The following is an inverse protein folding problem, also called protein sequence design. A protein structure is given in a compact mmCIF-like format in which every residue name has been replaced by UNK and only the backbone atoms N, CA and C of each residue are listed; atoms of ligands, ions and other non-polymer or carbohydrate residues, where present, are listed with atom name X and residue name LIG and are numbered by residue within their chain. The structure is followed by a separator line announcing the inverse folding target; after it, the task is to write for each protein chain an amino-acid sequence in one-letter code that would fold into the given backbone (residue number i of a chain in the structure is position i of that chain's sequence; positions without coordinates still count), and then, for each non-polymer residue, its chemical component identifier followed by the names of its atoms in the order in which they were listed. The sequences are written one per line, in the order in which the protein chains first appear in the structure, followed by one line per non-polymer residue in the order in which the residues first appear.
data_IF_873310466631
#
_entry.id   IF_873310466631
#
_cell.length_a   1.000
_cell.length_b   1.000
_cell.length_c   1.000
_cell.angle_alpha   90.00
_cell.angle_beta   90.00
_cell.angle_gamma   90.00
#
_symmetry.space_group_name_H-M   'P 1'
#
loop_
_entity.id
_entity.type
_entity.pdbx_description
1 polymer ?
#
# COMPACT_ATOMS: atom_id res chain seq x y z
N UNK A 1 -14.30 -10.91 -9.42
CA UNK A 1 -15.08 -10.58 -8.28
C UNK A 1 -14.70 -8.78 -8.08
N UNK A 2 -16.40 -8.64 -7.75
CA UNK A 2 -17.38 -7.19 -8.39
C UNK A 2 -16.85 -6.17 -7.04
N UNK A 3 -16.40 -7.60 -5.92
CA UNK A 3 -16.56 -6.40 -4.79
C UNK A 3 -17.77 -5.48 -4.09
N UNK A 4 -18.76 -5.84 -4.76
CA UNK A 4 -20.28 -5.11 -4.22
C UNK A 4 -20.69 -6.08 -2.81
N UNK A 5 -19.99 -6.55 -1.90
CA UNK A 5 -20.75 -7.17 -0.96
C UNK A 5 -20.54 -6.09 0.29
N UNK A 6 -20.16 -5.16 0.04
CA UNK A 6 -20.48 -3.71 1.08
C UNK A 6 -21.70 -3.21 1.35
N UNK A 7 -22.30 -3.38 -0.32
CA UNK A 7 -23.75 -2.76 -0.03
C UNK A 7 -24.97 -3.57 0.97
N UNK A 8 -24.65 -4.99 1.47
CA UNK A 8 -25.40 -5.43 2.16
C UNK A 8 -25.12 -5.62 4.22
N UNK A 9 -23.57 -5.32 4.34
CA UNK A 9 -23.06 -5.07 5.49
C UNK A 9 -21.88 -5.22 5.26
N UNK A 10 -20.59 -4.65 6.56
CA UNK A 10 -19.29 -4.58 6.47
C UNK A 10 -19.28 -6.03 6.91
N UNK A 11 -19.20 -6.95 5.72
CA UNK A 11 -18.23 -8.21 5.55
C UNK A 11 -16.96 -8.42 5.46
N UNK A 12 -16.19 -9.33 6.20
CA UNK A 12 -14.53 -9.76 5.71
C UNK A 12 -14.51 -10.85 4.54
N UNK A 13 -15.33 -11.06 3.84
CA UNK A 13 -15.66 -11.45 2.54
C UNK A 13 -15.80 -10.93 1.26
N UNK A 14 -15.47 -11.76 0.04
CA UNK A 14 -16.35 -11.55 -0.63
C UNK A 14 -16.62 -12.91 -1.76
N UNK A 15 -17.10 -12.40 -2.71
CA UNK A 15 -17.47 -14.02 -3.88
C UNK A 15 -16.41 -13.68 -4.64
N UNK A 16 -16.19 -14.64 -5.06
CA UNK A 16 -15.51 -15.32 -6.87
C UNK A 16 -17.05 -15.42 -7.37
N UNK A 17 -17.41 -14.81 -8.91
CA UNK A 17 -18.28 -14.70 -9.37
C UNK A 17 -18.63 -16.09 -10.27
N UNK A 18 -17.57 -17.27 -10.45
CA UNK A 18 -17.79 -18.15 -11.23
C UNK A 18 -17.76 -19.36 -10.62
N UNK A 19 -17.17 -19.61 -9.44
CA UNK A 19 -18.20 -20.83 -8.94
C UNK A 19 -18.69 -20.53 -7.65
N UNK A 20 -18.96 -19.15 -7.22
CA UNK A 20 -19.79 -18.44 -6.33
C UNK A 20 -18.96 -18.67 -4.83
N UNK A 21 -17.46 -19.01 -4.51
CA UNK A 21 -16.84 -18.86 -3.99
C UNK A 21 -16.33 -17.83 -2.88
N UNK A 22 -16.52 -18.52 -1.78
CA UNK A 22 -16.31 -16.93 -0.76
C UNK A 22 -14.66 -16.88 -0.42
N UNK A 23 -14.49 -16.19 -0.43
CA UNK A 23 -12.75 -15.47 -0.41
C UNK A 23 -12.93 -14.52 0.55
N UNK A 24 -11.87 -14.88 1.60
CA UNK A 24 -11.79 -14.22 2.69
C UNK A 24 -10.91 -12.63 1.79
N UNK A 25 -11.08 -11.40 2.86
CA UNK A 25 -10.95 -10.34 3.45
C UNK A 25 -9.91 -10.52 4.45
N UNK A 26 -8.52 -10.50 4.39
CA UNK A 26 -7.59 -10.02 5.22
C UNK A 26 -7.12 -8.51 5.44
N UNK A 27 -6.70 -8.37 6.78
CA UNK A 27 -6.17 -7.60 6.94
C UNK A 27 -6.80 -7.11 8.71
N UNK A 28 -6.31 -5.55 9.67
CA UNK A 28 -7.44 -5.46 10.61
C UNK A 28 -8.94 -5.39 10.69
N UNK A 29 -9.07 -4.86 9.48
CA UNK A 29 -10.81 -4.74 9.00
C UNK A 29 -10.82 -4.45 7.65
N UNK A 30 -12.26 -4.58 7.16
CA UNK A 30 -12.71 -4.36 5.65
C UNK A 30 -13.12 -3.24 5.61
N UNK A 31 -12.49 -2.92 4.63
CA UNK A 31 -12.86 -1.28 3.93
C UNK A 31 -13.58 -1.40 2.80
N UNK A 32 -15.01 -0.51 2.86
CA UNK A 32 -15.58 -0.97 1.86
C UNK A 32 -15.77 0.84 1.23
N UNK A 33 -15.84 1.15 -0.18
CA UNK A 33 -16.32 2.29 -0.75
C UNK A 33 -17.34 2.35 -1.78
N UNK A 34 -17.81 3.13 -2.56
CA UNK A 34 -18.38 3.40 -3.42
C UNK A 34 -17.25 3.17 -4.78
N UNK A 35 -17.57 1.95 -5.23
CA UNK A 35 -17.08 1.60 -6.55
C UNK A 35 -17.27 2.21 -7.84
N UNK A 36 -16.55 1.37 -9.20
CA UNK A 36 -16.76 1.47 -10.41
C UNK A 36 -18.54 1.14 -10.83
N UNK A 37 -18.55 0.18 -10.02
CA UNK A 37 -19.83 -0.71 -9.74
C UNK A 37 -20.20 -1.20 -8.31
N UNK A 38 -21.70 -0.38 -7.96
CA UNK A 38 -22.17 -0.72 -6.58
C UNK A 38 -20.55 -0.44 -5.43
N UNK A 39 -19.77 -1.17 -5.06
CA UNK A 39 -19.16 -0.88 -3.88
C UNK A 39 -17.57 -1.52 -4.03
N UNK A 40 -16.53 -0.69 -4.13
CA UNK A 40 -15.20 -1.40 -3.97
C UNK A 40 -14.78 -1.85 -2.35
N UNK A 41 -13.01 -2.43 -2.85
CA UNK A 41 -12.32 -2.11 -1.40
C UNK A 41 -11.17 -1.52 -1.40
N UNK A 42 -11.10 -0.68 -0.30
CA UNK A 42 -10.03 -0.32 -0.06
C UNK A 42 -9.37 -1.04 0.79
N UNK A 43 -7.51 -0.93 0.30
CA UNK A 43 -6.87 -1.11 0.74
C UNK A 43 -5.79 -0.47 1.77
N UNK A 44 -5.32 -0.95 2.82
CA UNK A 44 -4.89 0.11 4.38
C UNK A 44 -3.02 -0.01 3.48
N UNK A 45 -2.61 -0.14 2.22
CA UNK A 45 -1.70 -0.11 2.56
C UNK A 45 -0.64 -1.22 3.29
N UNK A 46 -0.97 -2.00 4.46
CA UNK A 46 -0.18 -2.46 5.16
C UNK A 46 -0.58 -3.90 5.75
N UNK A 47 -1.83 -3.92 5.78
CA UNK A 47 -2.48 -5.37 6.15
C UNK A 47 -3.42 -6.29 5.37
N UNK A 48 -4.46 -5.19 4.44
CA UNK A 48 -5.29 -5.95 3.74
C UNK A 48 -5.17 -6.53 2.06
N UNK A 49 -5.73 -7.49 2.19
CA UNK A 49 -5.31 -8.82 1.30
C UNK A 49 -6.74 -9.37 1.31
N UNK A 50 -7.06 -9.56 -0.29
CA UNK A 50 -8.30 -11.04 -0.40
C UNK A 50 -7.53 -12.22 -0.73
N UNK A 51 -7.86 -13.18 0.10
CA UNK A 51 -7.14 -14.83 -0.67
C UNK A 51 -8.14 -15.59 -1.29
N UNK A 52 -7.72 -15.85 -2.24
CA UNK A 52 -8.58 -16.86 -3.78
C UNK A 52 -7.79 -18.03 -3.31
N UNK A 53 -8.62 -19.32 -2.78
CA UNK A 53 -7.75 -20.41 -2.55
C UNK A 53 -7.81 -21.21 -3.71
N UNK A 54 -6.61 -21.51 -3.76
CA UNK A 54 -5.68 -22.33 -4.92
C UNK A 54 -6.84 -23.28 -6.02
N UNK A 55 -7.98 -24.09 -4.80
CA UNK A 55 -8.57 -24.73 -5.46
C UNK A 55 -9.46 -24.45 -6.70
N UNK A 56 -10.09 -23.23 -6.65
CA UNK A 56 -11.32 -22.60 -7.05
C UNK A 56 -10.36 -21.79 -8.47
N UNK A 57 -9.39 -21.69 -8.66
CA UNK A 57 -8.47 -20.82 -9.42
C UNK A 57 -8.29 -21.60 -11.18
N UNK A 58 -8.27 -21.10 -11.91
CA UNK A 58 -7.94 -22.06 -13.44
C UNK A 58 -6.79 -22.35 -13.69
N UNK A 59 -6.25 -23.51 -14.35
CA UNK A 59 -5.25 -23.80 -14.55
C UNK A 59 -4.60 -23.58 -15.95
N UNK A 60 -3.97 -21.98 -15.70
CA UNK A 60 -3.43 -21.03 -16.71
C UNK A 60 -2.28 -21.84 -17.58
N UNK A 61 -2.18 -22.42 -18.54
CA UNK A 61 -0.94 -22.64 -19.28
C UNK A 61 -0.49 -22.08 -20.67
N UNK A 62 -0.93 -21.43 -21.01
CA UNK A 62 -0.95 -20.31 -22.21
C UNK A 62 -1.56 -19.14 -22.14
N UNK A 63 -2.24 -18.78 -23.38
CA UNK A 63 -2.93 -17.58 -22.92
C UNK A 63 -3.86 -17.12 -21.80
N UNK A 64 -3.85 -15.88 -21.58
CA UNK A 64 -4.39 -15.25 -20.68
C UNK A 64 -4.78 -14.01 -20.35
N UNK A 65 -5.77 -13.53 -19.50
CA UNK A 65 -5.96 -11.72 -19.56
C UNK A 65 -5.87 -11.63 -17.55
N UNK A 66 -5.12 -10.33 -17.36
CA UNK A 66 -6.18 -10.19 -15.90
C UNK A 66 -6.45 -8.46 -16.00
N UNK A 67 -8.01 -8.04 -15.58
CA UNK A 67 -8.18 -6.99 -15.56
C UNK A 67 -8.28 -6.39 -14.29
N UNK A 68 -8.47 -5.19 -13.69
CA UNK A 68 -8.58 -4.55 -12.44
C UNK A 68 -9.21 -2.96 -12.44
N UNK A 69 -9.89 -2.71 -12.11
CA UNK A 69 -10.16 -1.03 -11.92
C UNK A 69 -9.16 -0.52 -10.48
N UNK A 70 -8.38 0.35 -10.40
CA UNK A 70 -8.15 0.55 -9.27
C UNK A 70 -7.48 2.18 -9.18
N UNK A 71 -7.57 2.62 -7.99
CA UNK A 71 -7.29 4.12 -7.84
C UNK A 71 -6.04 3.95 -6.50
N UNK A 72 -4.83 3.90 -6.96
CA UNK A 72 -4.08 4.19 -5.84
C UNK A 72 -3.75 5.68 -5.09
N UNK A 73 -3.87 5.31 -3.32
CA UNK A 73 -4.03 7.06 -2.53
C UNK A 73 -2.82 7.29 -2.36
N UNK A 74 -1.43 6.44 -2.84
CA UNK A 74 -0.16 6.56 -2.51
C UNK A 74 0.58 5.26 -3.52
N UNK A 75 1.68 5.59 -3.84
CA UNK A 75 2.79 4.25 -3.92
C UNK A 75 3.46 3.50 -3.08
N UNK A 76 3.42 2.44 -3.66
CA UNK A 76 3.90 1.17 -2.30
C UNK A 76 5.47 2.01 -2.15
N UNK A 77 6.02 1.39 -1.09
CA UNK A 77 7.30 1.56 -1.09
C UNK A 77 8.39 0.72 -1.69
N UNK A 78 7.79 -0.73 -2.10
CA UNK A 78 8.31 -1.07 -3.55
C UNK A 78 7.24 -1.89 -4.32
N UNK A 79 7.32 -2.68 -5.12
CA UNK A 79 6.47 -3.28 -5.87
C UNK A 79 5.26 -4.40 -4.92
N UNK A 80 4.19 -3.26 -5.22
CA UNK A 80 2.72 -3.66 -4.54
C UNK A 80 2.04 -4.50 -5.79
N UNK A 81 1.37 -5.97 -5.58
CA UNK A 81 0.80 -6.37 -6.58
C UNK A 81 -0.65 -6.27 -6.21
N UNK A 82 -1.12 -6.12 -7.59
CA UNK A 82 -2.65 -6.06 -7.38
C UNK A 82 -3.53 -7.26 -7.65
N UNK A 83 -2.87 -8.42 -8.20
CA UNK A 83 -3.16 -9.63 -8.59
C UNK A 83 -1.57 -10.71 -8.54
N UNK A 84 -1.85 -11.17 -7.46
CA UNK A 84 -0.55 -12.48 -7.41
C UNK A 84 -0.62 -14.15 -7.36
N UNK A 85 -0.15 -14.63 -8.19
CA UNK A 85 -0.58 -15.90 -7.94
C UNK A 85 0.73 -16.21 -8.67
N UNK A 86 2.02 -15.81 -7.56
CA UNK A 86 3.66 -16.72 -7.81
C UNK A 86 4.29 -17.35 -6.87
N UNK A 87 5.19 -17.98 -7.41
CA UNK A 87 5.99 -18.33 -6.35
C UNK A 87 7.39 -18.33 -6.50
N UNK A 88 8.16 -16.89 -6.03
CA UNK A 88 9.06 -16.48 -6.10
C UNK A 88 10.62 -17.58 -5.23
N UNK A 89 11.60 -17.61 -5.72
CA UNK A 89 12.92 -18.36 -4.85
C UNK A 89 13.65 -17.26 -3.64
N UNK A 90 13.16 -16.91 -2.85
CA UNK A 90 14.14 -15.81 -1.97
C UNK A 90 15.26 -15.50 -1.53
N UNK A 91 16.35 -16.71 -2.01
CA UNK A 91 17.34 -17.07 -1.66
C UNK A 91 18.52 -16.44 -2.69
N UNK A 92 18.20 -15.56 -4.07
CA UNK A 92 18.87 -15.13 -5.03
C UNK A 92 19.49 -13.90 -4.79
N UNK A 93 20.71 -13.36 -4.28
CA UNK A 93 20.97 -11.83 -4.06
C UNK A 93 20.98 -10.91 -4.99
N UNK A 94 21.16 -11.32 -6.32
CA UNK A 94 21.00 -10.78 -7.65
C UNK A 94 19.49 -10.72 -8.32
N UNK A 95 18.65 -11.40 -7.32
CA UNK A 95 17.06 -11.52 -8.05
C UNK A 95 16.99 -9.45 -7.13
N UNK A 96 17.60 -9.76 -6.05
CA UNK A 96 17.05 -8.03 -4.68
C UNK A 96 17.70 -6.95 -5.62
N UNK A 97 18.96 -7.59 -6.08
CA UNK A 97 19.00 -5.80 -7.18
C UNK A 97 18.85 -5.66 -8.20
N UNK A 98 17.58 -7.04 -9.16
CA UNK A 98 17.08 -6.56 -10.16
C UNK A 98 15.43 -6.02 -9.58
N UNK A 99 14.74 -6.26 -8.86
CA UNK A 99 13.60 -5.48 -8.14
C UNK A 99 14.02 -3.62 -8.17
N UNK A 100 15.37 -3.82 -7.58
CA UNK A 100 15.84 -2.09 -7.13
C UNK A 100 16.35 -1.40 -8.48
N UNK A 101 16.51 -1.78 -9.64
CA UNK A 101 17.27 -1.73 -10.31
C UNK A 101 16.63 -0.74 -11.72
N UNK A 102 15.32 -0.70 -11.53
CA UNK A 102 14.47 -0.14 -12.68
C UNK A 102 14.75 -0.32 -14.15
N UNK A 103 15.86 -1.65 -14.18
CA UNK A 103 16.30 -1.72 -15.78
C UNK A 103 15.27 -2.91 -16.69
N UNK A 104 15.85 -2.84 -17.76
CA UNK A 104 15.02 -2.92 -19.31
C UNK A 104 14.35 -4.68 -19.39
N UNK A 105 13.70 -4.91 -20.44
CA UNK A 105 12.94 -6.25 -20.99
C UNK A 105 14.11 -6.72 -20.84
N UNK A 106 14.48 -7.84 -20.13
CA UNK A 106 15.62 -8.54 -19.74
C UNK A 106 14.86 -9.86 -19.83
N UNK A 107 15.14 -11.44 -20.19
CA UNK A 107 15.05 -12.79 -20.06
C UNK A 107 15.88 -12.77 -19.33
N UNK A 108 15.71 -12.95 -17.94
CA UNK A 108 16.37 -13.96 -16.86
C UNK A 108 16.43 -14.95 -16.36
N UNK A 109 17.64 -15.96 -16.43
CA UNK A 109 17.10 -17.41 -16.60
C UNK A 109 18.16 -17.62 -14.93
N UNK A 110 17.29 -18.30 -14.39
CA UNK A 110 17.41 -18.85 -12.87
C UNK A 110 17.26 -19.58 -12.23
N UNK A 111 17.54 -20.55 -11.72
CA UNK A 111 17.42 -21.74 -11.10
C UNK A 111 15.51 -22.49 -11.56
N UNK A 112 15.48 -23.40 -12.58
CA UNK A 112 14.50 -23.83 -13.25
C UNK A 112 13.67 -24.65 -12.11
N UNK A 113 14.00 -24.88 -10.96
CA UNK A 113 12.99 -25.73 -10.04
C UNK A 113 12.33 -25.35 -9.44
N UNK A 114 11.82 -24.11 -9.25
CA UNK A 114 10.66 -23.48 -8.03
C UNK A 114 9.89 -21.81 -8.00
N UNK A 115 10.19 -21.80 -9.50
CA UNK A 115 9.78 -20.36 -9.90
C UNK A 115 8.36 -21.12 -10.94
N UNK A 116 7.43 -20.63 -10.60
CA UNK A 116 6.26 -20.35 -11.16
C UNK A 116 5.09 -19.19 -10.90
N UNK A 117 3.83 -19.47 -11.87
CA UNK A 117 3.26 -18.31 -11.87
C UNK A 117 2.81 -16.87 -12.27
N UNK A 118 1.98 -16.13 -12.04
CA UNK A 118 1.63 -14.68 -12.65
C UNK A 118 1.75 -13.69 -11.96
N UNK A 119 1.15 -12.61 -11.89
CA UNK A 119 0.88 -11.43 -11.74
C UNK A 119 0.74 -9.75 -12.28
N UNK A 120 0.11 -9.21 -11.67
CA UNK A 120 0.22 -7.84 -12.22
C UNK A 120 0.51 -7.06 -10.87
N UNK A 121 1.06 -5.36 -11.42
CA UNK A 121 1.23 -4.82 -10.19
C UNK A 121 2.25 -3.78 -10.53
N UNK A 122 2.20 -2.86 -9.25
CA UNK A 122 2.91 -1.19 -9.42
C UNK A 122 3.96 -1.54 -9.05
N UNK A 123 4.55 -0.46 -9.27
CA UNK A 123 6.11 -0.51 -9.04
C UNK A 123 5.67 0.91 -7.46
N UNK A 124 6.91 1.70 -7.37
CA UNK A 124 7.11 2.68 -5.98
C UNK A 124 6.72 3.57 -7.25
N UNK A 125 6.87 3.80 -7.71
CA UNK A 125 6.55 5.23 -9.33
C UNK A 125 5.09 5.38 -9.85
N UNK A 126 4.41 4.15 -9.67
CA UNK A 126 3.36 3.72 -10.17
C UNK A 126 3.31 3.87 -11.64
N UNK A 127 4.54 2.86 -12.11
CA UNK A 127 4.26 1.36 -13.25
C UNK A 127 3.46 0.69 -13.42
N UNK A 128 3.07 0.04 -14.04
CA UNK A 128 1.98 -1.24 -13.99
C UNK A 128 3.27 -2.01 -14.54
N UNK A 129 3.25 -3.11 -14.20
CA UNK A 129 3.65 -4.33 -14.51
C UNK A 129 2.70 -5.48 -15.05
N UNK A 130 3.53 -6.46 -15.75
CA UNK A 130 2.60 -7.87 -16.23
C UNK A 130 4.18 -9.18 -15.97
N UNK A 131 3.62 -9.58 -14.83
CA UNK A 131 5.18 -10.78 -15.24
C UNK A 131 4.60 -12.79 -15.23
N UNK A 132 4.93 -13.04 -15.60
CA UNK A 132 4.70 -14.94 -15.60
C UNK A 132 6.31 -15.02 -15.69
N UNK A 133 6.15 -16.58 -15.02
CA UNK A 133 7.09 -17.56 -15.51
C UNK A 133 6.81 -18.34 -16.54
N UNK A 134 7.36 -18.30 -17.68
CA UNK A 134 7.38 -19.10 -19.27
C UNK A 134 7.98 -19.54 -19.40
N UNK A 135 8.38 -20.76 -19.52
CA UNK A 135 9.31 -22.31 -19.65
C UNK A 135 10.31 -22.08 -18.83
N UNK A 136 9.91 -22.10 -17.50
CA UNK A 136 10.53 -21.59 -16.16
C UNK A 136 11.48 -20.57 -16.14
N UNK A 137 10.97 -19.32 -16.87
CA UNK A 137 11.85 -18.22 -16.59
C UNK A 137 11.18 -17.05 -16.12
N UNK A 138 11.04 -16.24 -15.50
CA UNK A 138 10.41 -15.14 -15.23
C UNK A 138 10.58 -14.44 -16.53
N UNK A 139 9.59 -13.46 -17.33
CA UNK A 139 9.55 -12.10 -17.98
C UNK A 139 8.99 -11.23 -17.57
N UNK A 140 9.28 -10.37 -17.89
CA UNK A 140 8.40 -9.01 -17.44
C UNK A 140 8.05 -8.14 -18.49
N UNK A 141 7.15 -7.27 -18.68
CA UNK A 141 6.54 -6.24 -19.56
C UNK A 141 6.25 -4.66 -18.43
N UNK A 142 6.70 -3.83 -18.59
CA UNK A 142 5.78 -2.77 -17.76
C UNK A 142 6.04 -1.38 -18.63
N UNK A 143 4.80 -0.41 -18.43
CA UNK A 143 4.69 0.89 -18.72
C UNK A 143 5.78 1.85 -18.09
N UNK A 144 5.89 2.63 -18.93
CA UNK A 144 6.59 3.49 -19.07
C UNK A 144 6.15 5.16 -18.50
N UNK A 145 4.81 5.12 -19.24
CA UNK A 145 3.64 5.20 -17.71
C UNK A 145 3.58 5.30 -16.53
N UNK A 146 3.35 6.62 -15.62
CA UNK A 146 2.95 6.29 -14.45
C UNK A 146 1.23 6.37 -14.21
N UNK A 147 0.66 5.35 -13.40
CA UNK A 147 -0.97 5.89 -13.01
C UNK A 147 -1.09 6.61 -12.16
N UNK A 148 -2.05 7.79 -12.65
CA UNK A 148 -2.55 9.03 -11.74
C UNK A 148 -2.79 8.76 -10.33
N UNK A 149 -2.38 8.99 -9.44
CA UNK A 149 -3.06 8.81 -7.53
C UNK A 149 -4.26 9.86 -7.89
N UNK A 150 -4.99 8.78 -6.57
CA UNK A 150 -6.44 9.51 -6.47
C UNK A 150 -7.70 8.96 -7.66
N UNK A 151 -7.01 8.64 -8.46
CA UNK A 151 -7.71 8.03 -9.83
C UNK A 151 -7.90 7.16 -10.28
N UNK A 152 -9.79 6.65 -10.85
CA UNK A 152 -9.40 5.36 -11.48
C UNK A 152 -8.79 5.58 -12.58
N UNK A 153 -8.05 3.70 -12.39
CA UNK A 153 -7.66 3.69 -14.11
C UNK A 153 -8.07 1.82 -14.20
N UNK A 154 -8.50 1.88 -15.30
CA UNK A 154 -8.91 0.47 -15.85
C UNK A 154 -7.47 -0.02 -16.45
N UNK A 155 -6.85 -1.36 -15.59
CA UNK A 155 -5.67 -1.41 -16.03
C UNK A 155 -6.33 -3.45 -16.75
N UNK A 156 -5.73 -3.53 -17.58
CA UNK A 156 -6.06 -4.63 -18.22
C UNK A 156 -4.38 -5.38 -18.85
N UNK A 157 -3.49 -6.58 -18.66
CA UNK A 157 -2.32 -7.21 -18.83
C UNK A 157 -3.02 -8.58 -19.53
N UNK A 158 -2.30 -8.91 -21.03
CA UNK A 158 -3.08 -10.07 -21.78
C UNK A 158 -1.58 -10.70 -22.39
N UNK A 159 -1.50 -11.89 -22.10
CA UNK A 159 -0.14 -12.81 -22.82
C UNK A 159 -0.74 -13.62 -23.68
N UNK A 160 -0.07 -13.78 -24.83
CA UNK A 160 -0.44 -14.68 -26.12
C UNK A 160 0.89 -15.53 -26.10
N UNK A 161 1.03 -16.82 -26.03
CA UNK A 161 2.03 -17.87 -25.97
C UNK A 161 3.35 -17.42 -27.07
N UNK A 162 2.20 -16.79 -28.27
CA UNK A 162 2.49 -16.82 -29.27
C UNK A 162 3.38 -15.61 -30.25
N UNK A 163 2.86 -14.36 -29.04
CA UNK A 163 3.03 -13.22 -29.58
C UNK A 163 3.95 -12.62 -28.26
N UNK A 164 3.26 -12.07 -27.37
CA UNK A 164 4.15 -11.78 -26.13
C UNK A 164 2.86 -11.23 -25.09
N UNK A 165 2.91 -10.37 -24.15
CA UNK A 165 2.59 -9.18 -23.51
C UNK A 165 2.12 -8.32 -24.05
N UNK A 166 1.26 -7.74 -23.43
CA UNK A 166 0.02 -6.13 -23.61
C UNK A 166 -0.24 -5.90 -22.41
N UNK A 167 0.10 -4.32 -22.29
CA UNK A 167 -0.59 -3.80 -21.23
C UNK A 167 -1.54 -2.70 -22.27
N UNK A 168 -2.60 -2.77 -21.23
CA UNK A 168 -3.62 -1.55 -21.53
C UNK A 168 -3.93 -0.58 -20.35
N UNK A 169 -4.21 0.85 -20.75
CA UNK A 169 -4.58 1.64 -19.47
C UNK A 169 -5.94 2.39 -20.13
N UNK A 170 -7.36 2.55 -19.39
CA UNK A 170 -8.44 2.97 -19.74
C UNK A 170 -8.53 2.16 -20.78
N UNK A 171 -8.85 1.15 -21.51
CA UNK A 171 -9.27 0.28 -22.61
C UNK A 171 -8.28 0.81 -23.96
N UNK A 172 -7.02 1.56 -23.93
CA UNK A 172 -5.95 1.37 -24.87
C UNK A 172 -4.54 1.20 -24.83
N UNK A 173 -4.00 0.56 -25.73
CA UNK A 173 -2.90 0.25 -25.31
C UNK A 173 -1.57 0.69 -25.05
N UNK A 174 -1.16 0.81 -23.89
CA UNK A 174 -0.04 1.14 -23.17
C UNK A 174 1.29 0.77 -23.53
N UNK A 175 1.68 -0.32 -23.48
CA UNK A 175 2.91 -1.18 -24.03
C UNK A 175 2.91 -2.29 -24.47
N UNK A 176 3.59 -2.69 -25.38
CA UNK A 176 3.74 -4.83 -26.14
C UNK A 176 5.02 -5.16 -25.65
N UNK A 177 5.56 -6.05 -25.66
CA UNK A 177 6.89 -6.69 -25.59
C UNK A 177 6.60 -8.05 -25.93
N UNK A 178 7.84 -8.76 -26.97
CA UNK A 178 7.15 -10.23 -27.69
C UNK A 178 8.10 -10.46 -26.30
N UNK A 179 7.27 -11.78 -26.11
CA UNK A 179 7.33 -13.20 -25.33
C UNK A 179 6.58 -14.68 -25.62
N UNK A 180 7.63 -15.44 -25.60
CA UNK A 180 7.17 -16.57 -25.76
C UNK A 180 7.06 -17.98 -25.05
N UNK A 181 6.67 -18.82 -24.76
CA UNK A 181 6.60 -20.42 -23.84
C UNK A 181 5.26 -20.40 -23.38
N UNK A 182 4.98 -21.29 -22.66
CA UNK A 182 3.78 -22.05 -22.12
C UNK A 182 4.12 -21.17 -20.69
N UNK A 183 3.03 -21.37 -19.64
CA UNK A 183 2.91 -20.30 -18.48
C UNK A 183 3.18 -21.67 -17.71
N UNK A 184 4.40 -21.92 -16.65
CA UNK A 184 4.33 -22.60 -15.81
C UNK A 184 3.90 -21.78 -15.08
N UNK A 185 2.12 -22.20 -14.66
CA UNK A 185 1.66 -22.38 -13.17
C UNK A 185 1.74 -22.72 -11.77
N UNK A 186 1.02 -22.21 -11.08
CA UNK A 186 1.23 -22.94 -9.24
C UNK A 186 0.25 -22.93 -8.74
N UNK A 187 -0.53 -24.25 -9.12
CA UNK A 187 -2.10 -24.61 -8.47
C UNK A 187 -1.96 -24.81 -7.12
N UNK A 188 -1.34 -25.12 -6.53
CA UNK A 188 -1.12 -25.28 -4.95
C UNK A 188 -0.95 -24.64 -4.06
N UNK A 189 -0.96 -23.00 -4.85
CA UNK A 189 -0.87 -21.53 -4.25
C UNK A 189 -2.19 -20.78 -4.39
N UNK A 190 -2.77 -20.16 -2.99
CA UNK A 190 -3.79 -19.10 -2.86
C UNK A 190 -2.92 -18.08 -3.63
N UNK A 191 -4.23 -17.19 -4.26
CA UNK A 191 -3.56 -16.07 -5.13
C UNK A 191 -4.09 -14.85 -4.13
N UNK A 192 -3.35 -13.94 -4.37
CA UNK A 192 -3.32 -12.79 -3.12
C UNK A 192 -3.88 -11.26 -4.16
N UNK A 193 -5.06 -10.62 -3.56
CA UNK A 193 -5.57 -9.51 -4.48
C UNK A 193 -4.80 -8.65 -3.38
N UNK A 194 -4.32 -7.22 -4.02
CA UNK A 194 -3.57 -5.96 -3.52
C UNK A 194 -2.72 -6.08 -2.42
N UNK A 195 -2.01 -7.50 -2.62
CA UNK A 195 -0.99 -7.88 -1.53
C UNK A 195 0.38 -8.97 -2.49
N UNK A 196 1.27 -8.33 -2.42
CA UNK A 196 2.35 -9.51 -2.74
C UNK A 196 2.80 -10.80 -1.64
N UNK A 197 3.20 -11.87 -2.64
CA UNK A 197 3.14 -12.65 -1.67
C UNK A 197 4.70 -12.92 -0.87
N UNK A 198 5.66 -12.20 -1.86
CA UNK A 198 6.98 -12.31 -1.46
C UNK A 198 7.18 -11.31 -0.88
N UNK A 199 7.58 -11.03 0.36
CA UNK A 199 8.43 -9.85 1.19
C UNK A 199 9.30 -9.21 0.98
N UNK A 200 9.46 -7.70 0.76
CA UNK A 200 10.29 -6.84 0.34
C UNK A 200 10.64 -6.33 1.27
N UNK A 201 12.01 -5.40 0.84
CA UNK A 201 12.25 -4.12 2.07
C UNK A 201 11.72 -3.05 1.23
N UNK A 202 11.65 -1.66 1.19
CA UNK A 202 11.48 -0.22 1.11
C UNK A 202 12.62 -0.32 -0.65
N UNK A 203 12.02 0.14 -1.61
CA UNK A 203 12.84 0.56 -2.71
C UNK A 203 14.08 1.87 -2.49
N UNK A 204 14.92 2.01 -2.88
CA UNK A 204 16.05 2.96 -2.24
C UNK A 204 16.47 3.73 -0.85
N UNK A 205 16.49 2.28 -0.08
CA UNK A 205 16.73 2.70 1.44
C UNK A 205 17.95 3.32 1.54
N UNK A 206 17.83 4.24 2.37
CA UNK A 206 19.54 4.71 2.62
C UNK A 206 20.61 4.08 3.30
N UNK A 207 20.03 3.72 4.18
CA UNK A 207 20.47 3.11 5.67
C UNK A 207 20.38 1.25 5.19
N UNK A 208 21.67 0.67 5.47
CA UNK A 208 21.81 -0.88 5.38
C UNK A 208 21.05 -1.64 6.22
N UNK A 209 20.85 -1.77 7.64
CA UNK A 209 19.85 -2.27 8.56
C UNK A 209 18.02 -2.09 7.93
N UNK A 210 17.78 -0.62 6.92
CA UNK A 210 16.65 -1.17 6.45
C UNK A 210 16.32 -2.53 5.50
N UNK A 211 17.63 -2.91 4.83
CA UNK A 211 17.51 -4.23 4.09
C UNK A 211 17.02 -5.76 5.19
N UNK A 212 17.16 -5.47 6.32
CA UNK A 212 17.22 -6.22 7.54
C UNK A 212 15.28 -6.57 7.25
N UNK A 213 14.59 -5.37 7.16
CA UNK A 213 13.32 -5.94 7.11
C UNK A 213 12.82 -6.06 6.18
N UNK A 214 11.94 -7.10 6.07
CA UNK A 214 11.10 -7.75 4.79
C UNK A 214 10.08 -7.50 5.51
N UNK A 215 8.47 -6.78 4.93
CA UNK A 215 7.31 -6.95 4.85
C UNK A 215 6.98 -7.46 3.48
N UNK A 216 5.47 -7.63 3.69
CA UNK A 216 4.91 -7.66 2.39
C UNK A 216 4.30 -6.59 1.66
N UNK A 217 4.90 -6.15 0.66
CA UNK A 217 3.98 -5.01 -0.11
C UNK A 217 2.96 -5.11 0.04
N UNK A 218 1.99 -4.42 0.47
CA UNK A 218 0.75 -4.49 0.10
C UNK A 218 0.10 -2.84 -0.32
N UNK A 219 -0.96 -3.08 -2.02
CA UNK A 219 -1.80 -2.03 -2.46
C UNK A 219 -2.09 -0.37 -1.42
N UNK A 220 -2.00 0.33 -1.61
CA UNK A 220 -2.71 1.23 -1.03
C UNK A 220 -3.91 2.19 -1.71
N UNK A 221 -5.00 1.98 -1.62
CA UNK A 221 -6.06 3.03 -2.16
C UNK A 221 -7.29 1.98 -2.53
N UNK A 222 -7.98 2.13 -3.51
CA UNK A 222 -9.31 0.91 -4.69
C UNK A 222 -8.55 0.39 -4.86
N UNK A 223 -9.49 -0.96 -5.29
CA UNK A 223 -9.45 -2.07 -6.16
C UNK A 223 -11.09 -2.47 -6.54
N UNK A 224 -11.83 -2.71 -7.91
CA UNK A 224 -12.52 -3.06 -8.20
C UNK A 224 -12.93 -3.70 -9.44
N UNK A 225 -13.67 -5.02 -9.79
CA UNK A 225 -14.03 -5.37 -10.81
C UNK A 225 -13.23 -6.57 -11.36
N UNK A 226 -12.43 -7.03 -10.46
CA UNK A 226 -10.78 -7.79 -10.60
C UNK A 226 -10.97 -9.15 -11.35
N UNK A 227 -10.79 -9.53 -12.62
CA UNK A 227 -11.36 -10.36 -13.46
C UNK A 227 -9.91 -11.26 -14.25
N UNK A 228 -9.77 -12.76 -14.22
CA UNK A 228 -8.85 -13.55 -14.35
C UNK A 228 -9.93 -14.37 -15.79
N UNK A 229 -8.78 -14.26 -16.87
CA UNK A 229 -9.10 -14.72 -17.99
C UNK A 229 -7.87 -16.27 -18.10
N UNK A 230 -8.49 -17.58 -18.16
CA UNK A 230 -7.53 -18.39 -19.33
C UNK A 230 -7.51 -18.31 -21.11
N UNK A 231 -7.69 -16.92 -21.43
CA UNK A 231 -7.23 -16.75 -22.38
C UNK A 231 -6.94 -15.50 -22.58
N UNK A 232 -6.39 -14.53 -23.52
CA UNK A 232 -6.24 -13.47 -24.03
C UNK A 232 -7.10 -12.74 -24.68
N UNK A 233 -7.72 -11.96 -24.08
CA UNK A 233 -8.26 -10.77 -24.74
C UNK A 233 -8.15 -9.95 -25.89
N UNK A 234 -9.00 -9.72 -27.04
CA UNK A 234 -9.30 -8.67 -28.04
C UNK A 234 -9.18 -7.26 -27.46
N UNK A 235 -8.62 -6.58 -27.75
CA UNK A 235 -8.83 -5.08 -27.69
C UNK A 235 -9.95 -4.00 -27.93
N UNK A 236 -11.18 -4.86 -28.60
CA UNK A 236 -12.47 -4.86 -29.00
C UNK A 236 -13.17 -4.99 -27.38
N UNK A 237 -12.64 -6.22 -26.93
CA UNK A 237 -13.38 -7.02 -25.73
C UNK A 237 -12.98 -5.90 -24.54
N UNK A 238 -11.64 -5.64 -24.38
CA UNK A 238 -10.98 -4.79 -23.31
C UNK A 238 -11.70 -3.14 -23.49
N UNK A 239 -12.22 -3.07 -24.81
CA UNK A 239 -12.53 -1.63 -24.52
C UNK A 239 -14.25 -1.89 -24.45
N UNK A 240 -14.89 -2.57 -24.23
CA UNK A 240 -16.37 -2.93 -24.02
C UNK A 240 -16.26 -2.94 -22.83
N UNK A 241 -15.37 -3.63 -21.90
CA UNK A 241 -15.08 -4.06 -20.85
C UNK A 241 -14.85 -2.14 -20.05
N UNK A 242 -13.92 -1.83 -20.48
CA UNK A 242 -13.66 -0.49 -19.87
C UNK A 242 -14.83 0.25 -19.97
N UNK A 243 -15.97 0.73 -21.27
CA UNK A 243 -16.73 1.46 -21.61
C UNK A 243 -18.02 0.58 -20.22
N UNK A 244 -18.21 -0.46 -20.25
CA UNK A 244 -19.04 -1.13 -19.61
C UNK A 244 -18.69 -0.70 -17.96
N UNK A 245 -17.71 -0.67 -17.14
CA UNK A 245 -17.68 -0.09 -15.95
C UNK A 245 -17.02 0.76 -15.33
N UNK A 246 -16.80 2.27 -16.35
CA UNK A 246 -16.63 3.48 -17.10
C UNK A 246 -17.19 4.03 -15.47
N UNK A 247 -16.66 4.66 -14.43
CA UNK A 247 -17.09 5.39 -13.50
C UNK A 247 -17.53 6.79 -14.05
N UNK A 248 -18.59 7.00 -13.33
CA UNK A 248 -19.31 9.05 -13.27
C UNK A 248 -18.43 9.41 -12.77
N UNK A 249 -17.65 9.18 -11.64
CA UNK A 249 -16.46 9.71 -10.86
C UNK A 249 -15.01 9.20 -10.69
N UNK A 250 -14.00 9.77 -11.60
CA UNK A 250 -13.14 9.34 -12.24
C UNK A 250 -12.03 10.11 -10.73
N UNK A 251 -11.88 10.82 -9.91
CA UNK A 251 -11.15 10.69 -9.11
C UNK A 251 -12.04 10.58 -7.67
N UNK A 252 -12.34 9.17 -6.91
CA UNK A 252 -13.12 9.25 -5.95
C UNK A 252 -11.92 9.56 -4.41
N UNK A 253 -11.00 9.31 -4.67
CA UNK A 253 -10.07 9.84 -3.26
C UNK A 253 -9.62 11.50 -3.00
N UNK A 254 -8.88 11.65 -2.09
CA UNK A 254 -8.63 13.15 -1.53
C UNK A 254 -7.08 12.97 -1.30
N UNK A 255 -6.10 13.52 -0.93
CA UNK A 255 -4.91 13.47 -0.47
C UNK A 255 -5.09 13.39 1.59
N UNK A 256 -4.65 12.44 1.85
CA UNK A 256 -4.85 12.67 3.48
C UNK A 256 -4.40 14.29 3.88
N UNK A 257 -4.91 14.23 5.05
CA UNK A 257 -4.79 15.70 5.84
C UNK A 257 -4.60 15.42 7.17
N UNK A 258 -3.18 15.96 7.61
CA UNK A 258 -3.09 15.41 9.40
C UNK A 258 -3.59 16.20 10.21
N UNK A 259 -4.35 14.94 11.47
CA UNK A 259 -5.06 15.42 12.13
C UNK A 259 -4.51 16.64 13.46
N UNK A 260 -5.85 17.89 13.04
CA UNK A 260 -5.02 19.13 14.10
C UNK A 260 -6.32 19.26 15.24
N UNK A 261 -7.20 18.19 15.07
CA UNK A 261 -8.34 18.21 16.10
C UNK A 261 -9.01 19.12 15.14
N UNK A 262 -10.52 19.83 16.04
CA UNK A 262 -11.68 20.69 15.34
C UNK A 262 -11.23 22.29 14.95
N UNK A 263 -11.83 22.80 14.00
CA UNK A 263 -11.70 24.07 13.48
C UNK A 263 -12.10 25.13 14.56
N UNK A 264 -13.10 25.01 15.29
CA UNK A 264 -13.46 25.88 16.62
C UNK A 264 -13.05 24.94 17.95
N UNK A 265 -12.51 26.07 18.29
CA UNK A 265 -11.27 25.94 19.71
C UNK A 265 -12.12 26.79 20.80
N UNK A 266 -12.25 25.82 21.92
CA UNK A 266 -13.19 26.65 23.22
C UNK A 266 -11.91 27.35 24.33
N UNK A 267 -11.40 28.18 23.75
CA UNK A 267 -10.46 29.14 24.05
C UNK A 267 -9.30 27.99 24.15
N UNK A 268 -8.64 28.56 24.88
CA UNK A 268 -7.14 28.57 25.68
C UNK A 268 -6.99 27.55 26.62
N UNK A 269 -5.98 26.35 26.08
CA UNK A 269 -5.84 25.23 27.00
C UNK A 269 -5.54 24.07 26.12
N UNK A 270 -5.69 23.15 26.87
CA UNK A 270 -5.00 21.32 26.30
C UNK A 270 -6.56 20.26 26.40
N UNK A 271 -6.75 19.16 25.40
CA UNK A 271 -7.43 18.49 25.37
C UNK A 271 -6.73 17.13 25.21
N UNK A 272 -7.05 16.42 25.92
CA UNK A 272 -6.63 14.57 25.03
C UNK A 272 -7.70 14.34 24.15
N UNK A 273 -7.42 13.72 23.34
CA UNK A 273 -8.19 13.28 22.14
C UNK A 273 -8.00 12.07 21.60
N UNK A 274 -8.78 11.24 20.64
CA UNK A 274 -8.15 10.53 19.37
C UNK A 274 -7.88 11.37 18.20
N UNK A 275 -7.29 11.89 17.78
CA UNK A 275 -7.27 12.40 16.89
C UNK A 275 -7.06 11.23 15.19
N UNK A 276 -8.05 11.84 14.57
CA UNK A 276 -8.89 10.84 12.80
C UNK A 276 -7.66 11.10 11.73
N UNK A 277 -6.94 10.38 11.45
CA UNK A 277 -6.34 10.49 10.29
C UNK A 277 -7.34 9.65 8.69
N UNK A 278 -7.53 8.62 8.88
CA UNK A 278 -7.71 8.27 7.92
C UNK A 278 -8.17 6.25 8.87
N UNK A 279 -9.59 5.81 8.34
CA UNK A 279 -10.25 4.86 8.94
C UNK A 279 -9.12 3.70 8.63
N UNK A 280 -8.64 3.67 7.49
CA UNK A 280 -7.90 2.69 7.23
C UNK A 280 -5.94 2.82 7.88
N UNK A 281 -5.73 3.79 8.60
CA UNK A 281 -4.46 4.06 9.30
C UNK A 281 -4.74 4.26 10.67
N UNK A 282 -6.19 4.53 11.27
CA UNK A 282 -6.53 4.32 12.35
C UNK A 282 -7.18 3.25 12.97
N UNK A 283 -7.54 2.31 11.54
CA UNK A 283 -7.57 1.26 11.94
C UNK A 283 -6.28 0.17 12.75
N UNK A 284 -5.22 0.55 12.05
CA UNK A 284 -4.18 -0.31 12.98
C UNK A 284 -3.36 0.52 14.29
N UNK A 285 -3.98 1.24 14.94
CA UNK A 285 -4.02 1.43 16.17
C UNK A 285 -5.20 0.95 17.36
N UNK A 286 -3.93 0.30 18.59
CA UNK A 286 -4.64 0.12 19.25
C UNK A 286 -5.15 1.55 20.26
N UNK A 287 -5.59 2.06 20.18
CA UNK A 287 -5.38 3.29 21.09
C UNK A 287 -7.02 3.94 21.45
N UNK A 288 -7.15 4.71 22.76
CA UNK A 288 -8.57 5.17 23.24
C UNK A 288 -8.29 6.21 22.93
N UNK A 289 -9.86 6.84 23.48
CA UNK A 289 -10.14 8.44 22.86
C UNK A 289 -9.43 9.46 23.25
N UNK A 290 -8.13 9.04 24.39
CA UNK A 290 -6.99 10.00 25.13
C UNK A 290 -5.86 9.69 24.29
N UNK A 291 -5.40 9.40 23.45
CA UNK A 291 -4.22 9.37 22.91
C UNK A 291 -3.19 10.47 22.44
N UNK A 292 -4.21 11.19 21.97
CA UNK A 292 -3.59 12.90 21.32
C UNK A 292 -3.93 13.59 22.92
N UNK A 293 -3.38 15.00 22.24
CA UNK A 293 -3.06 16.29 22.98
C UNK A 293 -2.87 16.59 21.93
N UNK A 294 -3.92 18.29 22.18
CA UNK A 294 -4.54 19.21 21.03
C UNK A 294 -4.22 20.46 22.09
N UNK A 295 -3.24 21.24 22.04
CA UNK A 295 -3.27 22.66 23.07
C UNK A 295 -3.38 23.69 21.79
N UNK A 296 -4.65 24.37 22.43
CA UNK A 296 -5.85 25.66 21.35
C UNK A 296 -5.32 26.89 21.87
N UNK A 297 -5.54 27.91 21.34
CA UNK A 297 -5.19 29.48 21.99
C UNK A 297 -6.71 29.93 21.42
N UNK A 298 -6.94 31.14 22.17
CA UNK A 298 -8.24 31.21 22.37
C UNK A 298 -8.60 32.49 21.49
N UNK A 299 -7.81 33.22 20.89
CA UNK A 299 -7.21 34.69 19.58
C UNK A 299 -7.38 33.87 18.54
N UNK A 300 -6.63 32.58 18.32
CA UNK A 300 -6.25 32.64 17.46
C UNK A 300 -6.28 30.69 16.31
N UNK A 301 -5.99 30.48 15.35
CA UNK A 301 -6.50 28.76 14.97
C UNK A 301 -5.57 28.12 15.21
N UNK A 302 -3.87 28.55 15.67
CA UNK A 302 -2.96 28.04 15.72
C UNK A 302 -3.24 26.90 16.89
N UNK A 303 -2.14 25.55 17.14
CA UNK A 303 -2.50 24.84 17.82
C UNK A 303 -0.75 24.30 17.71
N UNK A 304 -0.70 24.04 19.67
CA UNK A 304 0.45 22.50 19.72
C UNK A 304 -0.32 21.09 19.21
N UNK A 305 0.18 20.29 18.36
CA UNK A 305 -0.27 18.82 18.33
C UNK A 305 0.73 18.08 18.71
N UNK A 306 0.08 17.03 19.56
CA UNK A 306 0.84 15.98 20.35
C UNK A 306 0.19 14.86 19.46
N UNK A 307 0.31 14.32 18.26
CA UNK A 307 -0.54 12.99 17.33
C UNK A 307 0.61 11.72 17.60
N UNK A 308 -0.44 10.66 17.66
CA UNK A 308 0.69 9.80 17.68
C UNK A 308 1.44 9.41 16.30
N UNK A 309 0.55 10.01 15.26
CA UNK A 309 1.21 9.64 14.11
C UNK A 309 2.55 10.51 14.03
N UNK A 310 2.66 11.50 14.63
CA UNK A 310 4.08 12.09 13.81
C UNK A 310 4.79 11.66 15.63
N UNK A 311 4.92 10.05 16.26
CA UNK A 311 5.56 9.97 17.33
C UNK A 311 5.41 10.84 18.72
N UNK A 312 4.23 11.98 18.87
CA UNK A 312 3.73 12.47 19.84
C UNK A 312 5.07 14.15 19.37
N UNK A 313 5.50 14.22 18.29
CA UNK A 313 6.57 15.40 17.99
C UNK A 313 5.77 16.35 18.33
N UNK A 314 6.06 17.61 19.34
CA UNK A 314 5.29 18.77 19.16
C UNK A 314 5.36 19.19 17.90
N UNK A 315 4.26 19.56 17.45
CA UNK A 315 3.80 20.25 16.22
C UNK A 315 3.26 21.40 15.98
N UNK A 316 3.82 22.65 16.04
CA UNK A 316 2.90 23.78 15.74
C UNK A 316 2.48 24.44 14.78
N UNK A 317 1.27 23.60 14.41
CA UNK A 317 0.32 23.71 13.26
C UNK A 317 -0.36 25.06 13.22
N UNK A 318 -0.18 26.08 11.92
CA UNK A 318 -0.79 27.32 11.56
C UNK A 318 -2.41 27.43 12.30
N UNK A 319 -2.93 26.02 11.35
CA UNK A 319 -4.72 25.55 11.14
C UNK A 319 -5.19 24.50 11.22
N UNK A 320 -6.56 24.05 11.47
CA UNK A 320 -6.66 22.74 10.94
C UNK A 320 -7.32 22.66 9.56
N UNK A 321 -7.19 21.06 9.60
CA UNK A 321 -7.41 20.83 8.37
C UNK A 321 -6.44 21.39 6.97
N UNK A 322 -6.49 20.95 5.12
CA UNK A 322 -5.62 21.12 4.39
C UNK A 322 -4.48 22.03 4.04
N UNK A 323 -5.08 23.33 4.94
CA UNK A 323 -4.15 24.31 5.03
C UNK A 323 -3.17 24.86 6.10
N UNK A 324 -3.48 23.80 7.17
CA UNK A 324 -1.79 23.55 8.25
C UNK A 324 -1.12 23.35 7.66
N UNK A 325 0.03 24.06 8.47
CA UNK A 325 1.32 24.34 8.21
C UNK A 325 1.70 23.79 9.06
N UNK A 326 2.23 22.39 9.67
CA UNK A 326 3.04 21.76 9.97
C UNK A 326 4.18 21.81 10.68
N UNK A 327 4.44 22.56 11.56
CA UNK A 327 5.94 22.95 12.12
C UNK A 327 6.87 22.21 13.44
N UNK A 328 7.71 21.36 13.11
CA UNK A 328 8.29 20.61 13.93
C UNK A 328 9.76 20.24 14.39
N UNK A 329 10.28 20.48 15.22
CA UNK A 329 11.48 20.05 15.49
C UNK A 329 12.25 18.98 14.93
N UNK A 330 13.75 19.22 14.61
CA UNK A 330 13.96 17.58 13.89
C UNK A 330 14.42 16.80 15.08
N UNK A 331 14.67 17.34 16.29
CA UNK A 331 14.92 16.80 17.45
C UNK A 331 17.01 16.81 17.55
N UNK A 332 17.43 16.45 18.35
CA UNK A 332 18.82 15.66 18.81
C UNK A 332 18.59 14.14 17.75
N UNK A 333 20.00 14.24 16.83
CA UNK A 333 20.39 13.25 16.14
C UNK A 333 21.84 12.91 16.14
N UNK A 334 21.30 10.94 16.32
CA UNK A 334 23.06 10.71 16.22
C UNK A 334 23.24 9.83 15.18
N UNK A 335 24.45 9.90 14.13
CA UNK A 335 24.22 9.10 13.05
C UNK A 335 25.72 8.68 13.44
N UNK A 336 26.07 7.35 13.60
CA UNK A 336 26.91 6.01 13.74
C UNK A 336 27.00 5.26 12.38
N UNK A 337 26.74 3.82 12.85
CA UNK A 337 26.15 3.12 11.37
C UNK A 337 24.55 3.04 10.86
N UNK A 338 23.82 4.02 11.74
CA UNK A 338 22.32 4.27 11.32
C UNK A 338 21.91 5.38 12.27
N UNK A 339 20.71 5.82 11.85
CA UNK A 339 20.05 7.15 12.12
C UNK A 339 19.46 6.89 14.05
N UNK A 340 19.78 7.78 15.12
CA UNK A 340 18.86 7.09 16.24
C UNK A 340 18.34 8.76 16.52
N UNK A 341 16.96 8.49 16.56
CA UNK A 341 16.08 9.35 16.66
C UNK A 341 14.84 9.13 17.27
N UNK A 342 14.10 10.23 17.80
CA UNK A 342 12.75 9.74 18.42
C UNK A 342 11.82 9.72 17.18
N UNK A 343 12.04 9.99 16.10
CA UNK A 343 11.36 10.03 14.88
C UNK A 343 11.26 8.48 14.30
N UNK A 344 12.15 7.85 14.68
CA UNK A 344 12.50 6.40 14.48
C UNK A 344 11.44 5.48 15.32
N UNK A 345 11.06 6.10 16.28
CA UNK A 345 9.86 5.60 17.50
C UNK A 345 8.53 4.73 16.86
N UNK A 346 8.27 4.63 15.64
CA UNK A 346 7.13 4.69 14.57
C UNK A 346 5.91 3.97 15.05
N UNK A 347 5.90 3.76 15.81
CA UNK A 347 4.77 2.86 16.69
C UNK A 347 4.67 3.35 18.33
N UNK A 348 5.51 4.51 18.77
CA UNK A 348 5.50 4.76 19.86
C UNK A 348 5.45 4.27 21.05
N UNK A 349 7.08 3.05 21.19
CA UNK A 349 6.92 2.41 22.02
C UNK A 349 7.65 3.09 23.29
N UNK A 350 8.24 4.25 22.82
CA UNK A 350 8.72 4.86 24.74
C UNK A 350 8.35 6.47 24.32
N UNK A 351 7.79 6.74 22.90
CA UNK A 351 7.02 8.35 22.94
C UNK A 351 5.77 8.48 23.65
N UNK A 352 5.57 9.33 24.42
CA UNK A 352 4.17 9.27 25.09
C UNK A 352 4.06 10.65 25.54
N UNK A 353 3.26 11.72 25.95
CA UNK A 353 2.67 12.92 26.07
C UNK A 353 1.68 12.40 27.65
N UNK A 354 1.48 13.72 28.31
CA UNK A 354 0.53 13.85 29.12
C UNK A 354 1.10 15.19 29.74
N UNK A 355 -0.94 15.40 30.15
CA UNK A 355 -1.10 16.80 30.69
C UNK A 355 -0.50 16.72 32.00
N UNK A 356 0.14 17.90 32.75
CA UNK A 356 0.81 18.27 34.03
C UNK A 356 -0.06 19.47 34.70
N UNK A 357 -0.26 20.32 33.82
CA UNK A 357 -1.33 21.53 34.01
C UNK A 357 -1.94 21.91 32.95
N UNK A 358 -3.18 22.49 33.08
CA UNK A 358 -4.24 23.35 31.73
C UNK A 358 -4.71 24.16 32.88
N UNK A 359 -4.51 24.93 32.81
CA UNK A 359 -5.27 26.09 33.85
C UNK A 359 -5.55 27.60 32.65
N UNK A 360 -5.93 28.36 32.92
CA UNK A 360 -6.51 29.85 32.25
C UNK A 360 -4.90 30.87 31.43
N UNK A 361 -4.32 29.93 32.46
CA UNK A 361 -2.99 30.91 32.50
C UNK A 361 -1.57 30.43 31.92
N UNK A 362 -1.91 28.79 31.69
CA UNK A 362 -1.13 27.99 31.34
C UNK A 362 -1.23 26.32 31.07
N UNK A 363 -0.46 25.62 30.04
CA UNK A 363 -0.54 24.37 29.90
C UNK A 363 0.66 24.17 29.44
N UNK A 364 0.96 23.06 30.38
CA UNK A 364 2.19 22.18 30.83
C UNK A 364 2.05 20.77 30.07
N UNK A 365 2.36 20.52 29.10
CA UNK A 365 2.52 18.54 28.26
C UNK A 365 4.07 18.40 28.65
N UNK A 366 3.89 17.59 29.55
CA UNK A 366 4.99 16.42 29.71
C UNK A 366 5.69 15.24 28.34
N UNK A 367 6.36 15.52 27.55
CA UNK A 367 6.55 14.62 26.38
C UNK A 367 7.97 14.11 26.60
N UNK A 368 7.32 12.79 26.47
CA UNK A 368 9.47 11.84 27.09
C UNK A 368 9.15 11.09 25.54
N UNK A 369 10.22 11.19 25.05
CA UNK A 369 10.78 9.92 23.72
C UNK A 369 12.34 9.48 24.39
N UNK A 370 12.75 8.72 23.21
CA UNK A 370 14.33 8.12 22.94
C UNK A 370 14.60 8.47 21.99
N UNK A 371 15.70 8.46 21.85
CA UNK A 371 16.33 8.33 20.64
C UNK A 371 17.05 7.15 19.98
N UNK A 372 16.17 6.16 19.17
CA UNK A 372 16.33 5.25 18.57
C UNK A 372 16.66 4.82 17.63
N UNK A 373 17.45 3.52 16.92
CA UNK A 373 17.16 3.43 15.50
C UNK A 373 15.72 2.66 14.74
N UNK A 374 15.80 2.79 13.80
CA UNK A 374 14.46 1.67 13.20
C UNK A 374 14.06 0.35 13.89
N UNK A 375 15.20 -0.31 14.32
CA UNK A 375 15.14 -1.73 14.66
C UNK A 375 14.89 -1.78 16.36
N UNK A 376 14.26 -0.49 16.83
CA UNK A 376 13.98 0.22 18.14
C UNK A 376 15.31 -0.26 19.60
N UNK A 377 16.08 -0.25 19.06
CA UNK A 377 17.60 -0.44 19.64
C UNK A 377 18.11 1.35 19.75
N UNK A 378 18.74 0.96 21.50
CA UNK A 378 19.46 2.59 21.80
C UNK A 378 20.87 2.48 21.25
N UNK A 379 21.26 3.86 20.72
CA UNK A 379 22.34 4.37 20.90
C UNK A 379 23.63 3.74 22.10
N UNK A 380 24.23 2.66 22.11
CA UNK A 380 24.97 2.22 23.10
C UNK A 380 26.34 2.61 22.25
N UNK A 381 27.15 3.42 23.68
CA UNK A 381 28.62 3.84 23.80
C UNK A 381 29.05 2.46 23.52
N UNK A 382 29.86 1.99 23.04
CA UNK A 382 31.13 0.87 22.68
C UNK A 382 31.91 1.08 23.69
N UNK A 383 31.66 1.17 25.30
CA UNK A 383 32.78 1.18 25.56
C UNK A 383 33.35 -0.50 25.87
N UNK A 384 34.53 -0.20 25.43
CA UNK A 384 35.77 -1.52 25.35
C UNK A 384 36.14 -1.36 26.70
N UNK A 385 35.61 -2.40 27.22
CA UNK A 385 36.46 -1.77 28.81
C UNK A 385 37.64 -3.36 28.74
#
# INVERSE_FOLDING_TARGET
MRFDEGLSAQVDFTTESVKGAKCRIGGVASYWRRGVSGTCLSFDGYTNRVTVPSRILPNIRGDFTIEAWIAPQEYSWNWSDIVDHSRTVTSDPEWMYFKNAGSEPGTIDYGRGKRAGYRLGIDHLGHISIEACLDGRWVRLMTSKTVDLLKWTFVTATYRKDTGFAIYLDGVLAVSGPAKGAVHDVPDLDLFIGMAHEKSFPFACEREITKSFFSNMVFSGLIDEVRIFDRALDESEIRSDYNTFKPDILIPLSYWVLPAGPMETRGFGATYTKLQFSPEWDGLWRVGDYADIVVSFDDRPNRFVFWRGTNYLPSLVTEPGPKGIWINDQGPENYTDQCYEHMSDKICRYSHVRLIENTDARVVVHWRNASVNIGYEFLYSKHEF
#
